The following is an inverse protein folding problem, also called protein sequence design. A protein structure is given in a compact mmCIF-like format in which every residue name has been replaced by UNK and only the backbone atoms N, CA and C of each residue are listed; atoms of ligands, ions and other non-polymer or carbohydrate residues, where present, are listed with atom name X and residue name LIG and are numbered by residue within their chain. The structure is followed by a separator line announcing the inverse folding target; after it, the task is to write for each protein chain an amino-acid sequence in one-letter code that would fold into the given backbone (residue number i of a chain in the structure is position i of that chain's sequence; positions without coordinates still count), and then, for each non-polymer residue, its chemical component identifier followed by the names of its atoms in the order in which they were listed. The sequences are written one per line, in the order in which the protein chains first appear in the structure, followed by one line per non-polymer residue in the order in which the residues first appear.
data_IF_204156288958
#
_entry.id   IF_204156288958
#
_cell.length_a   1.000
_cell.length_b   1.000
_cell.length_c   1.000
_cell.angle_alpha   90.00
_cell.angle_beta   90.00
_cell.angle_gamma   90.00
#
_symmetry.space_group_name_H-M   'P 1'
#
loop_
_entity.id
_entity.type
_entity.pdbx_description
1 polymer ?
#
# COMPACT_ATOMS: atom_id res chain seq x y z
N UNK A 1 9.55 -17.14 -15.64
CA UNK A 1 10.41 -16.19 -14.73
C UNK A 1 8.98 -16.40 -13.81
N UNK A 2 9.44 -17.01 -12.51
CA UNK A 2 8.16 -16.24 -10.97
C UNK A 2 9.57 -15.50 -10.19
N UNK A 3 9.10 -13.85 -10.23
CA UNK A 3 10.19 -13.41 -9.44
C UNK A 3 9.54 -13.72 -7.90
N UNK A 4 10.48 -14.20 -7.40
CA UNK A 4 10.59 -14.84 -5.87
C UNK A 4 11.01 -13.29 -5.07
N UNK A 5 10.24 -12.12 -4.78
CA UNK A 5 10.32 -11.09 -3.96
C UNK A 5 9.24 -11.28 -3.04
N UNK A 6 8.56 -12.39 -2.74
CA UNK A 6 7.29 -12.35 -1.73
C UNK A 6 7.80 -12.39 -0.03
N UNK A 7 8.66 -11.51 0.54
CA UNK A 7 8.83 -10.32 1.36
C UNK A 7 7.21 -10.39 2.17
N UNK A 8 6.68 -10.91 2.78
CA UNK A 8 5.35 -10.16 3.76
C UNK A 8 5.76 -8.72 3.91
N UNK A 9 4.56 -8.01 3.65
CA UNK A 9 4.30 -6.66 3.98
C UNK A 9 3.89 -6.12 5.47
N UNK A 10 4.00 -7.32 6.41
CA UNK A 10 3.77 -7.71 7.58
C UNK A 10 4.56 -6.48 8.47
N UNK A 11 4.20 -5.38 9.52
CA UNK A 11 5.12 -4.79 9.79
C UNK A 11 5.95 -3.35 9.57
N UNK A 12 5.55 -3.45 7.68
CA UNK A 12 6.41 -2.38 7.01
C UNK A 12 5.48 -1.34 6.78
N UNK A 13 5.89 0.19 7.00
CA UNK A 13 5.29 1.88 7.08
C UNK A 13 5.66 1.96 5.49
N UNK A 14 4.68 2.24 4.86
CA UNK A 14 4.48 2.81 3.52
C UNK A 14 3.67 3.97 4.15
N UNK A 15 4.23 5.11 3.01
CA UNK A 15 4.32 6.49 2.38
C UNK A 15 3.11 6.79 1.58
N UNK A 16 2.01 7.15 1.65
CA UNK A 16 0.97 8.17 1.01
C UNK A 16 1.41 9.60 0.37
N UNK A 17 2.38 9.32 -0.85
CA UNK A 17 2.71 10.93 -1.34
C UNK A 17 1.41 11.05 -2.18
N UNK A 18 0.69 12.00 -1.83
CA UNK A 18 -0.62 12.70 -2.68
C UNK A 18 -0.27 14.53 -3.21
N UNK A 19 -1.04 14.56 -4.05
CA UNK A 19 -1.26 16.40 -4.70
C UNK A 19 -2.57 16.55 -4.45
N UNK A 20 -2.96 17.64 -4.94
CA UNK A 20 -4.58 18.08 -4.80
C UNK A 20 -5.18 17.55 -6.41
N UNK A 21 -6.13 17.61 -5.91
CA UNK A 21 -6.69 16.89 -7.10
C UNK A 21 -6.83 14.89 -7.11
N UNK A 22 -6.00 14.04 -5.98
CA UNK A 22 -6.37 12.64 -5.69
C UNK A 22 -7.83 12.46 -5.57
N UNK A 23 -7.99 11.34 -6.07
CA UNK A 23 -9.48 10.80 -6.06
C UNK A 23 -9.43 9.76 -5.03
N UNK A 24 -10.27 9.93 -3.97
CA UNK A 24 -10.61 9.07 -2.92
C UNK A 24 -10.14 7.12 -3.64
N UNK A 25 -10.87 7.02 -4.85
CA UNK A 25 -10.45 5.41 -5.06
C UNK A 25 -8.90 5.10 -5.32
N UNK A 26 -8.37 6.20 -6.02
CA UNK A 26 -6.79 6.11 -5.86
C UNK A 26 -6.29 5.94 -4.62
N UNK A 27 -6.46 5.85 -3.20
CA UNK A 27 -5.83 6.11 -1.90
C UNK A 27 -6.82 4.60 -1.84
N UNK A 28 -8.09 4.98 -2.07
CA UNK A 28 -8.77 3.82 -1.00
C UNK A 28 -8.26 2.49 -1.17
N UNK A 29 -8.26 2.21 -2.59
CA UNK A 29 -8.54 0.41 -2.99
C UNK A 29 -6.69 0.29 -2.36
N UNK A 30 -5.69 0.82 -2.81
CA UNK A 30 -4.29 0.74 -2.60
C UNK A 30 -4.19 0.59 -1.05
N UNK A 31 -4.90 1.57 -0.23
CA UNK A 31 -4.44 1.27 1.40
C UNK A 31 -5.13 0.13 1.67
N UNK A 32 -6.22 -0.14 1.12
CA UNK A 32 -6.86 -1.55 2.02
C UNK A 32 -5.88 -2.60 1.57
N UNK A 33 -5.43 -2.69 0.50
CA UNK A 33 -4.46 -3.88 -0.22
C UNK A 33 -3.31 -4.15 1.28
N UNK A 34 -3.03 -2.84 1.35
CA UNK A 34 -1.40 -2.99 2.16
C UNK A 34 -1.73 -3.13 3.73
N UNK A 35 -3.03 -2.61 4.05
CA UNK A 35 -3.20 -2.77 5.51
C UNK A 35 -4.19 -4.54 5.64
N UNK A 36 -4.90 -5.01 4.53
CA UNK A 36 -4.82 -6.25 5.01
C UNK A 36 -4.11 -7.08 4.88
N UNK A 37 -2.55 -6.98 4.11
CA UNK A 37 -1.79 -7.30 3.94
C UNK A 37 -0.51 -7.45 5.19
N UNK A 38 -1.19 -6.59 6.31
CA UNK A 38 -0.02 -6.48 7.17
C UNK A 38 0.56 -5.11 7.78
N UNK A 39 0.81 -4.18 6.01
CA UNK A 39 1.46 -2.99 6.28
C UNK A 39 0.73 -1.66 6.92
N UNK A 40 1.40 -0.55 7.47
CA UNK A 40 1.35 0.22 7.81
C UNK A 40 0.82 1.62 7.05
N UNK A 41 -0.08 2.47 6.50
CA UNK A 41 0.13 3.39 5.81
C UNK A 41 0.17 4.52 6.62
N UNK A 42 0.76 5.57 6.35
CA UNK A 42 1.05 7.06 6.84
C UNK A 42 1.00 8.05 5.80
#
# INVERSE_FOLDING_TARGET
MEQKNGQSLAGKRVAFLMTDGVEQIEYTSPRSFLEEHGARVT
#
